data_IF_255125437346
#
_entry.id   IF_255125437346
#
_cell.length_a   1.000
_cell.length_b   1.000
_cell.length_c   1.000
_cell.angle_alpha   90.00
_cell.angle_beta   90.00
_cell.angle_gamma   90.00
#
_symmetry.space_group_name_H-M   'P 1'
#
loop_
_entity.id
_entity.type
_entity.pdbx_description
1 polymer ?
#
# COMPACT_ATOMS: atom_id res chain seq x y z
N UNK A 1 6.92 -3.44 5.38
CA UNK A 1 5.37 -2.55 5.74
C UNK A 1 5.03 -2.46 7.49
N UNK A 2 5.38 -2.96 8.00
CA UNK A 2 5.12 -3.05 9.41
C UNK A 2 6.10 -1.45 10.43
N UNK A 3 6.76 -1.54 9.92
CA UNK A 3 7.73 0.06 10.56
C UNK A 3 6.27 1.40 10.24
N UNK A 4 5.52 1.40 8.97
CA UNK A 4 4.63 2.26 8.64
C UNK A 4 3.23 2.10 8.59
N UNK A 5 2.91 0.29 9.04
CA UNK A 5 1.84 -0.03 8.85
C UNK A 5 1.20 -0.48 10.14
N UNK A 6 0.19 -1.04 10.63
CA UNK A 6 -0.63 -2.03 11.02
C UNK A 6 -0.47 -3.54 10.41
N UNK A 7 -0.14 -3.59 9.07
CA UNK A 7 -0.11 -4.67 8.26
C UNK A 7 0.93 -5.33 8.49
N UNK A 8 1.34 -6.73 8.60
CA UNK A 8 2.81 -7.67 8.05
C UNK A 8 3.05 -6.91 6.92
N UNK A 9 1.90 -7.56 5.99
CA UNK A 9 2.68 -7.32 4.18
C UNK A 9 1.84 -7.11 3.43
N UNK A 10 2.20 -6.61 2.32
CA UNK A 10 1.16 -5.73 1.26
C UNK A 10 -0.24 -6.31 0.88
N UNK A 11 -0.11 -7.70 1.15
CA UNK A 11 -1.55 -8.85 0.95
C UNK A 11 -2.55 -8.86 1.75
N UNK A 12 -2.17 -8.35 3.01
CA UNK A 12 -2.87 -8.00 4.17
C UNK A 12 -3.44 -6.76 3.67
N UNK A 13 -3.03 -5.67 3.78
CA UNK A 13 -3.22 -4.50 3.34
C UNK A 13 -4.42 -5.04 2.41
N UNK A 14 -3.88 -5.08 1.33
CA UNK A 14 -5.53 -5.49 0.19
C UNK A 14 -6.04 -6.22 0.47
N UNK A 15 -6.24 -7.60 1.62
CA UNK A 15 -7.18 -7.54 2.38
C UNK A 15 -8.10 -7.09 2.63
N UNK A 16 -7.43 -6.37 3.30
CA UNK A 16 -8.70 -5.07 4.59
C UNK A 16 -9.16 -4.20 3.17
N UNK A 17 -8.89 -3.79 2.05
CA UNK A 17 -9.35 -3.36 0.97
C UNK A 17 -10.88 -3.96 0.17
N UNK A 18 -10.45 -5.32 0.59
CA UNK A 18 -11.35 -6.55 -0.19
C UNK A 18 -10.85 -6.44 -1.61
N UNK A 19 -9.34 -6.34 -1.91
CA UNK A 19 -8.75 -6.75 -2.88
C UNK A 19 -7.94 -8.41 -3.02
N UNK A 20 -9.15 -9.17 -3.56
CA UNK A 20 -8.89 -10.55 -3.60
C UNK A 20 -8.26 -11.19 -4.88
N UNK A 21 -8.02 -10.76 -5.75
CA UNK A 21 -8.05 -10.74 -7.41
C UNK A 21 -7.70 -9.86 -7.86
N UNK A 22 -6.72 -9.72 -9.15
CA UNK A 22 -6.63 -8.59 -10.02
C UNK A 22 -7.17 -8.17 -10.38
N UNK A 23 -8.63 -8.44 -10.51
CA UNK A 23 -9.53 -8.11 -11.34
C UNK A 23 -10.19 -7.05 -9.88
N UNK A 24 -9.84 -7.21 -9.10
CA UNK A 24 -10.18 -6.21 -8.19
C UNK A 24 -9.39 -4.93 -7.76
N UNK A 25 -7.92 -5.56 -7.71
CA UNK A 25 -7.20 -4.41 -7.82
C UNK A 25 -7.15 -3.47 -9.27
N UNK A 26 -7.69 -3.55 -10.14
CA UNK A 26 -7.42 -2.83 -11.28
C UNK A 26 -8.69 -2.10 -11.37
N UNK A 27 -9.72 -2.29 -10.67
CA UNK A 27 -11.01 -1.79 -10.92
C UNK A 27 -11.51 -0.85 -9.36
N UNK A 28 -10.35 -0.93 -8.24
CA UNK A 28 -10.54 0.04 -7.17
C UNK A 28 -9.87 1.64 -7.72
N UNK A 29 -11.10 2.39 -7.39
CA UNK A 29 -11.01 3.74 -7.86
C UNK A 29 -9.69 3.66 -6.24
N UNK A 30 -9.03 5.24 -7.45
CA UNK A 30 -7.63 5.54 -6.89
C UNK A 30 -7.76 6.44 -5.55
N UNK A 31 -8.99 7.03 -5.50
CA UNK A 31 -9.45 8.02 -4.28
C UNK A 31 -9.37 6.51 -3.18
N UNK A 32 -9.99 5.24 -2.85
CA UNK A 32 -10.13 4.65 -2.59
C UNK A 32 -8.58 3.80 -1.68
N UNK A 33 -7.94 3.61 -2.38
CA UNK A 33 -6.38 3.43 -2.36
C UNK A 33 -5.96 4.60 -1.10
N UNK A 34 -5.76 5.84 -1.93
CA UNK A 34 -5.53 7.54 -0.88
C UNK A 34 -5.93 7.49 0.19
N UNK A 35 -7.35 6.97 0.52
CA UNK A 35 -8.11 6.91 1.54
C UNK A 35 -7.52 5.61 2.64
N UNK A 36 -7.61 4.38 2.59
CA UNK A 36 -6.95 3.91 2.89
C UNK A 36 -5.21 3.81 3.76
N UNK A 37 -4.85 4.60 2.44
CA UNK A 37 -3.55 4.61 2.87
C UNK A 37 -3.71 5.57 4.23
N UNK A 38 -3.98 6.81 4.21
CA UNK A 38 -4.26 7.66 4.88
C UNK A 38 -4.52 7.31 6.77
N UNK A 39 -5.64 6.63 6.21
CA UNK A 39 -6.17 6.15 7.61
C UNK A 39 -5.46 4.71 7.83
N UNK A 40 -4.85 3.93 7.39
CA UNK A 40 -3.80 2.90 8.25
C UNK A 40 -2.53 2.91 7.93
N UNK A 41 -2.29 3.66 7.50
CA UNK A 41 -0.48 3.72 7.22
C UNK A 41 0.15 5.70 8.04
N UNK A 42 1.21 5.30 7.96
CA UNK A 42 1.80 7.11 8.74
C UNK A 42 2.17 7.83 7.22
N UNK A 43 1.63 7.20 6.12
CA UNK A 43 1.93 7.62 4.44
C UNK A 43 0.63 8.71 4.05
N UNK A 44 0.75 10.12 3.48
CA UNK A 44 -0.15 10.79 2.88
C UNK A 44 -1.15 10.61 1.97
N UNK A 45 -0.54 9.80 1.21
CA UNK A 45 -0.91 9.31 -0.38
C UNK A 45 -0.55 7.78 -0.75
N UNK A 46 -1.15 6.97 -1.58
CA UNK A 46 -0.82 6.19 -1.54
C UNK A 46 0.51 5.81 -2.65
N UNK A 47 0.82 7.18 -3.21
CA UNK A 47 1.88 7.76 -4.57
C UNK A 47 2.98 7.42 -3.29
N UNK A 48 2.94 8.62 -2.26
CA UNK A 48 3.91 8.30 -1.41
C UNK A 48 4.84 6.58 -0.59
N UNK A 49 3.20 6.39 -0.22
CA UNK A 49 3.71 5.49 0.00
C UNK A 49 4.78 3.42 -0.92
N UNK A 50 4.34 4.05 -2.08
CA UNK A 50 4.99 3.53 -2.93
C UNK A 50 5.98 3.60 -3.27
N UNK A 51 6.33 5.28 -3.51
CA UNK A 51 7.75 5.52 -3.75
C UNK A 51 9.07 5.18 -2.64
N UNK A 52 8.39 5.27 -1.55
CA UNK A 52 9.29 4.86 -0.39
C UNK A 52 9.21 3.41 0.00
N UNK A 53 8.25 2.46 -0.88
CA UNK A 53 8.79 1.36 -0.67
C UNK A 53 9.41 1.06 -2.12
N UNK A 54 9.79 1.90 -3.27
CA UNK A 54 10.61 1.53 -4.45
C UNK A 54 12.28 2.28 -4.21
N UNK A 55 11.83 2.89 -3.27
CA UNK A 55 13.38 3.44 -2.67
C UNK A 55 14.21 2.88 -1.53
N UNK A 56 13.75 2.04 -0.78
CA UNK A 56 14.01 1.02 -0.07
C UNK A 56 14.45 -0.40 -0.25
N UNK A 57 13.42 -0.51 -1.30
CA UNK A 57 13.87 -1.98 -2.87
C UNK A 57 15.28 -1.55 -3.12
N UNK A 58 15.20 0.09 -3.58
CA UNK A 58 16.38 -0.09 -4.59
C UNK A 58 17.89 0.15 -3.79
N UNK A 59 18.03 0.77 -2.28
CA UNK A 59 18.73 0.51 -1.73
C UNK A 59 19.49 -0.27 -1.05
N UNK A 60 18.00 -1.82 -0.32
CA UNK A 60 18.64 -3.01 -0.68
C UNK A 60 19.03 -4.21 -1.28
N UNK A 61 18.88 -3.44 -2.99
CA UNK A 61 19.80 -4.26 -3.94
C UNK A 61 20.45 -3.88 -4.81
N UNK A 62 21.59 -2.62 -4.16
CA UNK A 62 22.84 -1.91 -4.66
C UNK A 62 23.74 -2.79 -3.52
#
# INVERSE_FOLDING_TARGET
MEKNTQFFCIEDFFKALGVTSKNALERLPIAIWEQQVKDSTTFSSWQEMLDQAGNEYSLANL
#
